data_IF_396826081017
#
_entry.id   IF_396826081017
#
_cell.length_a   1.000
_cell.length_b   1.000
_cell.length_c   1.000
_cell.angle_alpha   90.00
_cell.angle_beta   90.00
_cell.angle_gamma   90.00
#
_symmetry.space_group_name_H-M   'P 1'
#
loop_
_entity.id
_entity.type
_entity.pdbx_description
1 polymer ?
#
# COMPACT_ATOMS: atom_id res chain seq x y z
N UNK A 1 -10.41 6.02 10.33
CA UNK A 1 -10.07 6.56 9.25
C UNK A 1 -11.75 6.76 8.46
N UNK A 2 -12.21 5.15 8.18
CA UNK A 2 -12.83 4.79 7.22
C UNK A 2 -14.06 4.23 7.57
N UNK A 3 -14.38 3.41 9.31
CA UNK A 3 -15.19 3.07 9.62
C UNK A 3 -15.14 1.51 9.70
N UNK A 4 -14.79 0.99 8.60
CA UNK A 4 -15.11 -0.27 8.49
C UNK A 4 -14.22 -0.61 7.74
N UNK A 5 -13.47 -1.64 7.26
CA UNK A 5 -12.64 -2.73 6.16
C UNK A 5 -13.31 -3.16 5.25
N UNK A 6 -14.64 -4.32 5.49
CA UNK A 6 -15.53 -4.39 4.77
C UNK A 6 -15.89 -3.60 2.87
N UNK A 7 -15.83 -3.84 2.29
CA UNK A 7 -16.65 -3.06 1.53
C UNK A 7 -15.79 -2.11 0.22
N UNK A 8 -14.03 -1.79 1.33
CA UNK A 8 -13.50 -0.90 0.95
C UNK A 8 -12.47 -1.67 -0.56
N UNK A 9 -11.63 -0.31 -1.18
CA UNK A 9 -11.41 -0.97 -2.70
C UNK A 9 -9.79 -0.69 -2.58
N UNK A 10 -8.37 -1.17 -1.93
CA UNK A 10 -7.53 -1.03 -1.82
C UNK A 10 -6.63 -1.10 -2.61
N UNK A 11 -6.19 0.23 -3.51
CA UNK A 11 -4.74 -0.27 -4.17
C UNK A 11 -3.38 0.20 -3.21
N UNK A 12 -2.27 -1.01 -3.74
CA UNK A 12 -1.28 -1.17 -3.42
C UNK A 12 -0.47 -0.48 -4.63
N UNK A 13 0.05 0.46 -4.34
CA UNK A 13 1.22 1.49 -5.55
C UNK A 13 2.53 1.57 -5.57
N UNK A 14 3.40 0.63 -6.19
CA UNK A 14 4.94 0.80 -6.47
C UNK A 14 5.57 -0.81 -6.47
N UNK A 15 6.55 -0.65 -5.64
CA UNK A 15 7.22 -1.89 -5.91
C UNK A 15 6.66 -2.91 -4.81
N UNK A 16 5.71 -3.98 -5.74
CA UNK A 16 4.96 -5.03 -5.39
C UNK A 16 5.92 -5.94 -5.01
N UNK A 17 6.91 -6.66 -5.72
CA UNK A 17 7.55 -7.59 -5.77
C UNK A 17 8.80 -8.05 -4.90
N UNK A 18 9.27 -7.06 -4.30
CA UNK A 18 10.01 -6.71 -2.73
C UNK A 18 9.54 -6.40 -2.05
N UNK A 19 8.58 -5.72 -2.08
CA UNK A 19 7.24 -5.00 -0.27
C UNK A 19 6.87 -6.19 0.15
N UNK A 20 7.57 -6.49 1.29
CA UNK A 20 7.09 -7.62 2.04
C UNK A 20 5.92 -6.97 2.97
N UNK A 21 5.34 -5.88 2.83
CA UNK A 21 4.66 -4.70 4.01
C UNK A 21 3.27 -5.11 3.21
N UNK A 22 3.89 -4.86 1.33
CA UNK A 22 2.21 -5.49 0.56
C UNK A 22 1.74 -6.75 0.70
N UNK A 23 3.01 -7.74 0.70
CA UNK A 23 2.84 -9.21 0.62
C UNK A 23 1.95 -9.54 1.98
N UNK A 24 2.27 -9.21 3.43
CA UNK A 24 1.51 -9.48 4.59
C UNK A 24 -0.18 -8.86 4.56
N UNK A 25 0.21 -7.56 4.05
CA UNK A 25 -1.22 -6.83 3.92
C UNK A 25 -2.63 -7.47 3.45
N UNK A 26 -1.65 -7.78 2.36
CA UNK A 26 -2.67 -8.14 1.67
C UNK A 26 -3.16 -9.61 1.83
N UNK A 27 -2.53 -10.61 2.36
CA UNK A 27 -3.10 -11.74 3.38
C UNK A 27 -3.89 -11.09 4.54
N UNK A 28 -3.55 -10.47 5.24
CA UNK A 28 -4.39 -9.47 6.02
C UNK A 28 -5.79 -9.30 5.59
N UNK A 29 -5.82 -8.68 4.65
CA UNK A 29 -7.46 -8.07 3.83
C UNK A 29 -7.81 -9.12 3.16
N UNK A 30 -7.57 -10.20 2.76
CA UNK A 30 -7.94 -11.27 2.42
C UNK A 30 -8.96 -12.41 3.19
N UNK A 31 -9.15 -11.67 4.53
CA UNK A 31 -9.15 -12.32 5.67
C UNK A 31 -11.22 -11.10 5.44
N UNK A 32 -11.12 -10.29 5.07
CA UNK A 32 -12.35 -9.45 4.99
C UNK A 32 -12.85 -8.90 3.22
N UNK A 33 -13.78 -8.75 3.13
CA UNK A 33 -14.50 -8.27 2.02
C UNK A 33 -14.08 -7.17 1.22
N UNK A 34 -12.85 -7.29 0.90
CA UNK A 34 -11.78 -6.16 0.64
C UNK A 34 -11.80 -6.68 -1.47
N UNK A 35 -12.01 -5.39 -1.94
CA UNK A 35 -11.17 -5.56 -3.57
C UNK A 35 -9.44 -4.82 -3.59
N UNK A 36 -9.22 -5.60 -3.92
CA UNK A 36 -7.41 -5.44 -4.12
C UNK A 36 -7.04 -4.80 -5.76
N UNK A 37 -6.47 -3.68 -6.08
CA UNK A 37 -5.62 -3.35 -6.97
C UNK A 37 -4.30 -3.07 -6.78
N UNK A 38 -3.60 -3.87 -7.14
CA UNK A 38 -2.03 -4.12 -7.98
C UNK A 38 -1.66 -2.90 -8.74
N UNK A 39 -1.01 -1.92 -8.26
CA UNK A 39 -0.11 -0.89 -9.35
C UNK A 39 1.18 -0.81 -9.10
N UNK A 40 1.80 -1.75 -9.95
CA UNK A 40 3.43 -1.70 -10.22
C UNK A 40 3.74 -1.65 -11.94
N UNK A 41 5.36 -1.42 -11.79
CA UNK A 41 5.78 -1.32 -13.06
C UNK A 41 6.13 -2.91 -13.68
N UNK A 42 6.12 -3.40 -14.41
CA UNK A 42 5.85 -4.84 -15.20
C UNK A 42 7.05 -5.39 -14.45
N UNK A 43 8.11 -5.35 -14.17
CA UNK A 43 9.36 -5.38 -13.36
C UNK A 43 9.17 -5.90 -11.41
N UNK A 44 7.80 -5.12 -11.02
CA UNK A 44 7.82 -4.67 -9.48
C UNK A 44 6.59 -5.79 -9.41
N UNK A 45 5.53 -6.47 -10.06
CA UNK A 45 4.13 -6.58 -10.18
C UNK A 45 4.68 -7.68 -8.59
N UNK A 46 3.37 -7.93 -8.09
CA UNK A 46 3.28 -8.68 -7.24
C UNK A 46 3.23 -9.88 -7.53
N UNK A 47 4.14 -10.97 -6.65
CA UNK A 47 4.34 -12.26 -6.99
C UNK A 47 3.34 -13.39 -7.05
N UNK A 48 3.23 -13.90 -8.17
CA UNK A 48 2.00 -14.99 -8.61
C UNK A 48 1.59 -15.83 -7.88
N UNK A 49 2.44 -16.15 -6.39
CA UNK A 49 1.85 -17.19 -5.67
C UNK A 49 1.18 -16.27 -4.45
N UNK A 50 1.49 -14.90 -3.89
CA UNK A 50 0.48 -14.31 -3.46
C UNK A 50 -0.70 -13.90 -4.06
N UNK A 51 -0.09 -13.61 -5.24
CA UNK A 51 -1.99 -13.38 -5.89
C UNK A 51 -2.40 -15.17 -5.82
N UNK A 52 -2.16 -15.39 -5.87
CA UNK A 52 -2.94 -17.28 -5.93
C UNK A 52 -3.66 -17.29 -4.69
N UNK A 53 -2.68 -17.24 -3.94
CA UNK A 53 -3.17 -17.11 -2.07
C UNK A 53 -4.17 -16.81 -1.94
N UNK A 54 -4.56 -15.44 -2.57
CA UNK A 54 -5.50 -14.26 -2.03
C UNK A 54 -6.65 -14.63 -2.85
N UNK A 55 -6.60 -15.07 -3.95
CA UNK A 55 -8.08 -15.38 -5.61
C UNK A 55 -8.26 -17.05 -4.62
N UNK A 56 -7.71 -17.59 -3.63
CA UNK A 56 -8.07 -18.32 -3.59
C UNK A 56 -9.48 -18.73 -2.48
N UNK A 57 -8.83 -17.41 -1.39
CA UNK A 57 -9.41 -16.72 -0.13
C UNK A 57 -11.03 -15.87 -1.16
N UNK A 58 -11.12 -16.12 -2.10
CA UNK A 58 -12.39 -15.16 -2.92
C UNK A 58 -12.38 -13.77 -3.15
N UNK A 59 -10.42 -12.88 -2.56
CA UNK A 59 -10.67 -11.93 -2.66
C UNK A 59 -10.73 -11.18 -3.98
N UNK A 60 -11.06 -10.41 -4.96
CA UNK A 60 -11.37 -9.97 -5.96
C UNK A 60 -9.64 -9.05 -6.16
N UNK A 61 -8.83 -9.24 -7.81
CA UNK A 61 -7.71 -8.41 -7.59
C UNK A 61 -7.66 -7.86 -9.02
N UNK A 62 -7.08 -6.82 -9.35
CA UNK A 62 -6.77 -6.68 -10.02
C UNK A 62 -5.35 -6.02 -10.77
N UNK A 63 -4.71 -5.76 -11.58
CA UNK A 63 -3.44 -5.73 -11.96
C UNK A 63 -3.21 -5.24 -12.87
N UNK A 64 -2.57 -3.82 -12.91
CA UNK A 64 -2.16 -2.79 -14.13
C UNK A 64 -1.32 -1.88 -13.72
N UNK A 65 -0.56 -1.09 -14.44
CA UNK A 65 0.67 -0.43 -14.68
C UNK A 65 0.30 1.27 -14.46
N UNK A 66 -1.23 1.48 -14.68
CA UNK A 66 -1.76 2.63 -14.45
C UNK A 66 -2.38 2.91 -13.50
N UNK A 67 -2.20 3.69 -12.73
CA UNK A 67 -3.18 4.22 -11.96
C UNK A 67 -4.44 5.03 -11.78
N UNK A 68 -4.28 5.71 -13.14
CA UNK A 68 -5.39 6.56 -13.24
C UNK A 68 -7.04 5.56 -13.75
N UNK A 69 -6.49 4.39 -14.04
CA UNK A 69 -7.29 3.22 -14.36
C UNK A 69 -8.28 2.63 -13.28
N UNK A 70 -7.51 3.32 -12.06
CA UNK A 70 -8.07 2.46 -10.05
C UNK A 70 -8.51 3.53 -9.34
N UNK A 71 -7.62 5.18 -9.80
CA UNK A 71 -7.52 5.70 -8.77
C UNK A 71 -8.92 6.39 -7.73
N UNK A 72 -9.49 6.68 -8.86
CA UNK A 72 -10.74 7.42 -8.77
C UNK A 72 -11.98 6.27 -7.96
N UNK A 73 -11.71 4.73 -8.18
CA UNK A 73 -12.48 4.12 -6.97
C UNK A 73 -12.09 3.44 -6.20
N UNK A 74 -10.68 3.97 -5.51
CA UNK A 74 -9.90 3.59 -4.90
C UNK A 74 -10.40 4.81 -3.39
N UNK A 75 -10.20 4.20 -2.42
CA UNK A 75 -10.76 4.48 -0.79
C UNK A 75 -9.43 4.31 -0.21
N UNK A 76 -8.59 3.55 -0.21
CA UNK A 76 -7.24 3.21 0.28
C UNK A 76 -6.09 3.38 -0.54
N UNK A 77 -5.64 4.31 -0.97
CA UNK A 77 -4.14 4.21 -1.47
C UNK A 77 -2.71 3.77 -0.37
N UNK A 78 -2.44 2.56 -0.24
CA UNK A 78 -1.07 2.60 0.14
C UNK A 78 -0.23 1.99 -0.83
N UNK A 79 1.09 3.17 -0.42
CA UNK A 79 2.09 3.73 -1.25
C UNK A 79 3.30 2.90 -0.90
N UNK A 80 4.20 2.20 -1.79
CA UNK A 80 5.36 1.73 -0.99
C UNK A 80 6.65 2.42 -2.16
N UNK A 81 7.97 2.46 -1.39
CA UNK A 81 8.92 3.61 -2.18
C UNK A 81 9.63 1.52 -3.18
N UNK A 82 9.90 1.97 -4.18
CA UNK A 82 11.32 1.56 -5.03
C UNK A 82 12.45 1.27 -3.82
N UNK A 83 12.45 0.65 -4.11
CA UNK A 83 13.81 0.40 -2.90
C UNK A 83 15.42 0.04 -3.94
N UNK A 84 16.24 0.71 -3.64
CA UNK A 84 16.98 0.87 -4.91
C UNK A 84 18.07 -0.42 -4.64
N UNK A 85 18.59 -0.46 -3.29
CA UNK A 85 19.30 -1.63 -2.79
C UNK A 85 18.74 -3.21 -3.04
N UNK A 86 17.49 -3.32 -4.10
CA UNK A 86 16.45 -4.69 -4.13
C UNK A 86 17.48 -4.92 -5.93
N UNK A 87 17.54 -4.10 -6.74
CA UNK A 87 18.52 -3.89 -8.05
C UNK A 87 19.62 -4.16 -8.21
N UNK A 88 20.00 -5.49 -9.04
CA UNK A 88 21.18 -5.95 -9.49
C UNK A 88 22.18 -4.97 -10.20
N UNK A 89 21.21 -3.77 -10.76
CA UNK A 89 22.08 -2.75 -11.40
C UNK A 89 21.45 -1.39 -11.40
N UNK A 90 21.89 -0.33 -11.44
CA UNK A 90 21.70 1.02 -11.15
C UNK A 90 20.82 1.03 -12.18
N UNK A 91 21.10 0.91 -13.36
CA UNK A 91 20.27 0.99 -14.74
C UNK A 91 18.91 0.23 -14.43
N UNK A 92 18.41 -0.72 -14.29
CA UNK A 92 17.48 -1.57 -13.83
C UNK A 92 16.50 -0.41 -12.63
N UNK A 93 17.19 0.46 -11.70
CA UNK A 93 16.29 0.94 -10.92
C UNK A 93 15.53 2.46 -11.66
N UNK A 94 16.84 2.54 -12.23
CA UNK A 94 16.39 4.16 -13.37
C UNK A 94 15.39 3.93 -14.12
N UNK A 95 15.46 2.74 -14.74
CA UNK A 95 14.14 2.50 -15.58
C UNK A 95 13.07 2.49 -14.86
N UNK A 96 12.64 2.53 -13.42
CA UNK A 96 11.43 2.21 -12.77
C UNK A 96 11.45 3.71 -11.31
N UNK A 97 12.44 3.66 -11.38
CA UNK A 97 12.72 5.67 -10.24
C UNK A 97 10.91 6.38 -10.83
N UNK A 98 10.93 6.82 -9.88
CA UNK A 98 9.89 7.99 -10.20
C UNK A 98 8.27 7.85 -11.08
N UNK A 99 8.34 6.71 -11.41
CA UNK A 99 7.58 5.81 -12.34
C UNK A 99 5.99 6.63 -12.08
N UNK A 100 5.80 6.33 -10.62
CA UNK A 100 4.65 6.90 -9.46
C UNK A 100 5.37 8.13 -8.64
N UNK A 101 4.44 9.24 -8.84
CA UNK A 101 4.43 10.54 -7.80
C UNK A 101 2.88 10.83 -7.10
N UNK A 102 2.56 10.61 -6.01
CA UNK A 102 1.73 10.93 -5.21
C UNK A 102 2.22 12.42 -4.87
N UNK A 103 0.70 13.00 -5.79
CA UNK A 103 0.59 14.60 -5.92
C UNK A 103 -0.36 15.02 -5.63
N UNK A 104 -0.62 16.36 -5.50
CA UNK A 104 -2.09 16.63 -5.60
C UNK A 104 -2.74 16.82 -6.58
N UNK A 105 -2.31 16.49 -7.93
CA UNK A 105 -3.15 16.07 -9.10
C UNK A 105 -3.71 14.54 -9.30
N UNK A 106 -2.97 13.72 -8.49
CA UNK A 106 -3.05 11.97 -7.94
C UNK A 106 -4.43 12.49 -7.10
N UNK A 107 -4.14 13.18 -6.01
CA UNK A 107 -5.13 13.73 -5.06
C UNK A 107 -7.03 14.04 -5.50
N UNK A 108 -6.56 14.81 -6.59
CA UNK A 108 -7.64 15.93 -7.60
C UNK A 108 -8.58 14.18 -8.24
N UNK A 109 -8.36 13.65 -8.76
CA UNK A 109 -8.90 12.80 -9.89
C UNK A 109 -8.90 11.42 -8.69
N UNK A 110 -8.49 11.14 -7.39
CA UNK A 110 -8.96 9.82 -6.28
C UNK A 110 -10.82 10.63 -5.85
N UNK A 111 -11.01 9.84 -4.86
CA UNK A 111 -11.86 9.99 -3.98
C UNK A 111 -11.65 11.13 -3.34
N UNK A 112 -12.64 12.22 -2.69
CA UNK A 112 -12.58 13.15 -1.61
C UNK A 112 -12.14 12.10 -0.45
N UNK A 113 -12.82 11.22 -0.06
CA UNK A 113 -12.92 10.53 1.37
C UNK A 113 -11.53 9.11 0.93
N UNK A 114 -10.09 9.25 0.17
CA UNK A 114 -9.35 8.60 -0.31
C UNK A 114 -8.36 8.59 1.22
N UNK A 115 -8.21 7.60 1.80
CA UNK A 115 -6.78 7.78 2.46
C UNK A 115 -5.46 7.08 1.87
N UNK A 116 -4.42 7.94 2.16
CA UNK A 116 -2.95 7.59 1.76
C UNK A 116 -2.51 7.10 2.99
N UNK A 117 -1.69 5.75 3.07
CA UNK A 117 -0.88 5.03 3.36
C UNK A 117 0.52 4.91 2.93
N UNK A 118 1.64 4.47 3.82
CA UNK A 118 2.92 4.37 3.65
C UNK A 118 3.62 3.97 4.64
N UNK A 119 4.50 2.69 4.75
CA UNK A 119 5.06 2.25 5.68
C UNK A 119 6.56 3.30 6.51
N UNK A 120 6.46 4.12 5.63
CA UNK A 120 7.53 4.86 5.64
C UNK A 120 9.11 3.57 6.07
N UNK A 121 10.53 4.97 5.52
CA UNK A 121 10.21 5.94 5.25
C UNK A 121 9.70 6.24 3.53
N UNK A 122 9.58 7.50 3.20
CA UNK A 122 9.49 7.58 2.41
C UNK A 122 10.59 8.66 0.95
N UNK A 123 10.35 8.64 0.31
CA UNK A 123 11.52 9.39 -0.40
C UNK A 123 10.62 10.26 -1.76
N UNK A 124 10.63 9.99 -2.97
CA UNK A 124 9.92 10.53 -3.40
C UNK A 124 8.88 9.99 -4.25
N UNK A 125 8.58 9.07 -3.81
CA UNK A 125 7.22 8.36 -4.07
C UNK A 125 5.71 9.35 -3.62
N UNK A 126 5.63 10.60 -2.73
CA UNK A 126 4.86 10.58 -2.18
C UNK A 126 5.43 12.50 -2.01
N UNK A 127 5.00 13.19 -2.95
CA UNK A 127 5.41 14.83 -2.86
C UNK A 127 4.82 14.87 -1.55
N UNK A 128 5.91 16.03 -0.71
CA UNK A 128 5.48 16.98 0.41
C UNK A 128 4.40 18.02 0.43
N UNK A 129 3.88 17.96 -0.93
CA UNK A 129 2.34 18.89 -0.73
C UNK A 129 1.46 17.94 -0.16
N UNK A 130 1.15 16.90 0.10
CA UNK A 130 0.45 15.78 0.49
C UNK A 130 -0.08 16.22 1.73
N UNK A 131 1.62 16.49 2.22
CA UNK A 131 0.99 16.32 4.08
C UNK A 131 0.16 17.71 4.09
N UNK A 132 0.19 18.44 3.31
CA UNK A 132 -1.01 19.24 3.92
C UNK A 132 -2.52 18.73 3.73
N UNK A 133 -2.56 17.96 3.20
CA UNK A 133 -4.04 17.43 3.01
C UNK A 133 -4.24 16.30 4.12
N UNK A 134 -4.35 16.95 5.51
CA UNK A 134 -4.43 15.99 6.91
C UNK A 134 -5.69 14.75 6.55
N UNK A 135 -6.40 15.32 6.42
CA UNK A 135 -7.29 14.26 5.84
C UNK A 135 -7.20 12.85 5.46
N UNK A 136 -6.52 12.93 4.14
CA UNK A 136 -6.28 12.31 3.34
C UNK A 136 -4.80 11.68 3.80
N UNK A 137 -4.07 12.09 3.97
CA UNK A 137 -2.31 11.80 4.52
C UNK A 137 -2.77 11.29 5.97
N UNK A 138 -2.80 9.90 5.32
CA UNK A 138 -2.74 9.14 7.03
C UNK A 138 -1.42 8.02 7.63
N UNK A 139 -0.51 8.64 6.67
CA UNK A 139 0.55 7.61 6.87
C UNK A 139 1.34 7.91 8.70
N UNK A 140 1.17 9.16 8.90
CA UNK A 140 1.84 9.64 10.35
C UNK A 140 0.89 9.28 11.50
N UNK A 141 -0.36 9.00 11.13
CA UNK A 141 -1.29 8.53 12.40
C UNK A 141 -1.48 7.05 12.01
N UNK A 142 -0.93 6.32 10.53
CA UNK A 142 -0.74 4.68 10.59
C UNK A 142 0.50 4.67 11.39
N UNK A 143 1.73 5.48 11.19
CA UNK A 143 3.07 5.07 11.99
C UNK A 143 2.92 5.26 13.67
N UNK A 144 1.71 6.21 13.62
CA UNK A 144 1.09 6.33 15.68
C UNK A 144 0.45 5.26 16.05
N UNK A 145 -0.41 4.39 15.26
CA UNK A 145 -1.48 3.33 15.87
C UNK A 145 -0.36 2.12 15.49
N UNK A 146 0.62 1.92 14.64
CA UNK A 146 1.68 1.19 14.92
C UNK A 146 2.25 0.73 16.06
N UNK A 147 2.52 1.62 16.69
CA UNK A 147 3.31 2.05 18.08
C UNK A 147 2.11 1.06 18.60
N UNK A 148 1.30 1.74 18.83
CA UNK A 148 0.67 0.97 19.65
C UNK A 148 -0.01 -0.36 19.68
N UNK A 149 -0.22 -0.78 18.51
CA UNK A 149 -0.37 -2.12 18.02
C UNK A 149 0.68 -3.29 18.49
N UNK A 150 2.01 -2.56 18.12
CA UNK A 150 3.41 -3.12 18.84
C UNK A 150 2.94 -3.73 20.46
N UNK A 151 3.08 -2.39 20.79
CA UNK A 151 2.62 -2.49 22.48
C UNK A 151 1.55 -3.53 22.73
N UNK A 152 0.74 -3.36 22.44
CA UNK A 152 -0.42 -4.45 22.48
C UNK A 152 0.08 -5.89 22.60
N UNK A 153 0.68 -6.05 21.26
CA UNK A 153 0.88 -7.52 21.03
C UNK A 153 2.08 -7.33 21.72
N UNK A 154 3.08 -7.07 22.63
CA UNK A 154 4.16 -7.35 23.23
C UNK A 154 3.73 -7.49 24.27
N UNK A 155 2.76 -6.89 25.19
CA UNK A 155 1.91 -7.84 26.14
C UNK A 155 1.25 -8.57 26.42
N UNK A 156 0.28 -9.01 25.13
CA UNK A 156 -0.35 -10.00 25.01
C UNK A 156 0.63 -11.62 25.04
N UNK A 157 1.92 -11.44 24.05
CA UNK A 157 2.60 -12.21 24.45
C UNK A 157 3.41 -12.64 25.75
N UNK A 158 3.53 -11.64 26.42
CA UNK A 158 4.57 -11.63 27.75
C UNK A 158 3.63 -11.95 28.95
N UNK A 159 2.34 -11.62 28.80
CA UNK A 159 1.54 -11.63 30.00
C UNK A 159 0.91 -13.29 29.54
N UNK A 160 0.65 -13.83 28.29
CA UNK A 160 0.46 -14.89 28.37
C UNK A 160 1.12 -16.23 29.02
N UNK A 161 0.18 -16.75 30.29
CA UNK A 161 1.13 -17.99 31.00
C UNK A 161 1.38 -19.23 30.31
N UNK A 162 2.38 -19.76 30.65
CA UNK A 162 3.19 -21.04 30.06
C UNK A 162 2.14 -21.86 30.06
#
# INVERSE_FOLDING_TARGET
ELGTVNGLTVTMLGDLKNGRTTHSLVRLLSLYGVRVNFVSPPSLEMPREVIREVLKLGMPVYETANLDEVIGKTDVLYVTRIQRERFASPEEYEAVKGCYVVNNDVLARAKPDMVVLHPLPRVDEVDLEVDFDIKRAAYFRQMRCGLFIRMALLAMVLQSPA
#
